data_IF_159043126762
#
_entry.id   IF_159043126762
#
_cell.length_a   1.000
_cell.length_b   1.000
_cell.length_c   1.000
_cell.angle_alpha   90.00
_cell.angle_beta   90.00
_cell.angle_gamma   90.00
#
_symmetry.space_group_name_H-M   'P 1'
#
loop_
_entity.id
_entity.type
_entity.pdbx_description
1 polymer ?
#
# COMPACT_ATOMS: atom_id res chain seq x y z
N UNK A 1 -24.27 3.87 -2.42
CA UNK A 1 -23.72 2.47 -2.98
C UNK A 1 -23.45 3.17 -4.03
N UNK A 2 -22.05 3.19 -4.48
CA UNK A 2 -21.78 3.25 -6.21
C UNK A 2 -21.68 2.35 -6.53
N UNK A 3 -21.96 1.74 -8.00
CA UNK A 3 -22.35 1.35 -9.10
C UNK A 3 -22.25 0.00 -9.23
N UNK A 4 -20.70 0.10 -8.29
CA UNK A 4 -19.74 -1.74 -8.51
C UNK A 4 -19.12 -2.49 -7.10
N UNK A 5 -20.51 -1.53 -6.33
CA UNK A 5 -20.60 -2.84 -4.48
C UNK A 5 -19.14 -2.53 -4.38
N UNK A 6 -17.79 -1.43 -4.74
CA UNK A 6 -16.65 -1.29 -4.01
C UNK A 6 -16.99 -0.27 -3.30
N UNK A 7 -17.80 0.07 -2.85
CA UNK A 7 -17.78 1.74 -1.36
C UNK A 7 -17.21 0.95 -0.54
N UNK A 8 -16.20 1.98 0.01
CA UNK A 8 -16.02 1.92 1.68
C UNK A 8 -17.60 1.33 2.42
N UNK A 9 -17.49 0.33 3.43
CA UNK A 9 -18.55 0.46 4.54
C UNK A 9 -18.63 1.88 5.11
N UNK A 10 -19.65 1.55 5.81
CA UNK A 10 -19.85 2.89 6.71
C UNK A 10 -19.19 2.63 7.72
N UNK A 11 -18.12 3.82 8.35
CA UNK A 11 -17.42 3.25 8.91
C UNK A 11 -15.86 2.76 9.07
N UNK A 12 -15.61 2.25 7.88
CA UNK A 12 -14.56 1.56 7.24
C UNK A 12 -13.54 2.23 6.77
N UNK A 13 -12.14 2.38 8.02
CA UNK A 13 -11.21 3.23 7.10
C UNK A 13 -10.31 2.49 6.32
N UNK A 14 -9.52 3.59 5.42
CA UNK A 14 -8.83 2.95 3.91
C UNK A 14 -7.72 2.42 4.38
N UNK A 15 -7.11 1.98 6.14
CA UNK A 15 -6.29 0.82 6.52
C UNK A 15 -6.86 -0.73 6.72
N UNK A 16 -8.31 0.18 7.51
CA UNK A 16 -9.15 -1.72 7.40
C UNK A 16 -9.29 -2.02 5.89
N UNK A 17 -9.84 -1.13 5.20
CA UNK A 17 -10.20 -1.96 3.50
C UNK A 17 -9.09 -2.28 2.54
N UNK A 18 -7.46 -1.75 3.19
CA UNK A 18 -6.23 -1.91 2.45
C UNK A 18 -6.16 -3.23 2.96
N UNK A 19 -6.28 -3.78 4.41
CA UNK A 19 -5.98 -4.80 4.87
C UNK A 19 -7.18 -6.10 4.73
N UNK A 20 -8.16 -5.77 4.70
CA UNK A 20 -9.13 -6.61 4.08
C UNK A 20 -8.93 -6.94 2.24
N UNK A 21 -8.64 -6.20 1.57
CA UNK A 21 -8.26 -6.60 0.03
C UNK A 21 -6.87 -7.36 -0.17
N UNK A 22 -5.77 -7.11 1.09
CA UNK A 22 -4.22 -7.57 0.88
C UNK A 22 -4.87 -9.23 1.22
N UNK A 23 -5.90 -9.62 2.16
CA UNK A 23 -6.41 -11.29 2.29
C UNK A 23 -7.22 -11.80 1.08
N UNK A 24 -7.87 -11.03 0.31
CA UNK A 24 -8.31 -11.80 -0.69
C UNK A 24 -7.65 -11.10 -2.32
N UNK A 25 -6.43 -11.03 -2.56
CA UNK A 25 -5.52 -10.80 -3.50
C UNK A 25 -5.65 -12.07 -3.97
N UNK A 26 -5.98 -12.36 -5.21
CA UNK A 26 -5.47 -13.43 -6.34
C UNK A 26 -4.14 -13.31 -6.46
N UNK A 27 -3.44 -14.38 -6.59
CA UNK A 27 -1.87 -14.50 -7.62
C UNK A 27 -1.98 -13.46 -8.57
N UNK A 28 -3.29 -13.48 -9.70
CA UNK A 28 -2.92 -12.17 -10.58
C UNK A 28 -3.13 -11.10 -10.14
N UNK A 29 -3.86 -10.84 -8.79
CA UNK A 29 -3.50 -9.78 -8.70
C UNK A 29 -2.07 -9.17 -8.15
N UNK A 30 -1.30 -9.96 -7.35
CA UNK A 30 -0.05 -9.51 -6.55
C UNK A 30 0.90 -9.59 -7.35
N UNK A 31 0.67 -10.34 -9.16
CA UNK A 31 1.73 -10.40 -10.07
C UNK A 31 1.41 -8.80 -11.09
N UNK A 32 0.46 -7.91 -11.07
CA UNK A 32 0.07 -7.14 -10.85
C UNK A 32 0.47 -6.16 -10.62
N UNK A 33 0.26 -5.82 -9.10
CA UNK A 33 0.91 -5.16 -8.44
C UNK A 33 2.35 -4.75 -8.59
N UNK A 34 3.28 -6.43 -8.37
CA UNK A 34 4.69 -6.05 -8.63
C UNK A 34 4.94 -6.15 -10.02
N UNK A 35 4.16 -5.95 -11.22
CA UNK A 35 4.76 -5.21 -12.25
C UNK A 35 4.41 -4.01 -12.24
N UNK A 36 3.66 -2.96 -11.76
CA UNK A 36 3.41 -1.74 -10.90
C UNK A 36 4.28 -1.06 -10.42
N UNK A 37 4.88 -2.10 -9.61
CA UNK A 37 6.10 -1.00 -8.88
C UNK A 37 7.46 -1.48 -9.57
N UNK A 38 7.46 -2.64 -10.48
CA UNK A 38 8.84 -2.70 -11.35
C UNK A 38 8.68 -1.53 -12.15
N UNK A 39 7.17 -1.00 -12.71
CA UNK A 39 7.04 -0.21 -13.89
C UNK A 39 7.53 1.28 -13.07
N UNK A 40 7.06 1.31 -12.14
CA UNK A 40 6.61 2.83 -11.30
C UNK A 40 7.50 3.19 -10.26
N UNK A 41 8.81 2.51 -10.09
CA UNK A 41 9.21 2.56 -9.00
C UNK A 41 10.65 1.86 -8.65
N UNK A 42 11.36 1.02 -9.79
CA UNK A 42 12.27 0.56 -10.00
C UNK A 42 13.33 1.18 -11.33
N UNK A 43 14.09 1.29 -11.15
CA UNK A 43 15.44 2.17 -12.08
C UNK A 43 15.45 3.65 -11.99
N UNK A 44 15.40 4.19 -12.64
CA UNK A 44 15.41 5.92 -12.78
C UNK A 44 14.29 6.43 -11.91
N UNK A 45 13.10 6.10 -11.70
CA UNK A 45 12.10 6.48 -10.91
C UNK A 45 12.44 6.47 -9.44
N UNK A 46 13.70 5.18 -9.56
CA UNK A 46 13.53 4.61 -8.05
C UNK A 46 14.15 5.56 -6.34
N UNK A 47 14.89 6.82 -6.94
CA UNK A 47 14.92 7.69 -6.24
C UNK A 47 13.75 8.42 -5.89
N UNK A 48 12.63 8.84 -6.73
CA UNK A 48 11.76 9.50 -6.31
C UNK A 48 10.88 8.88 -5.51
N UNK A 49 10.87 7.39 -5.07
CA UNK A 49 10.28 6.16 -4.83
C UNK A 49 10.38 6.68 -3.01
N UNK A 50 12.18 6.35 -3.06
CA UNK A 50 12.40 6.46 -1.52
C UNK A 50 12.55 8.38 -1.14
N UNK A 51 12.38 9.24 -2.12
CA UNK A 51 12.55 10.52 -1.83
C UNK A 51 10.89 10.36 -0.99
N UNK A 52 9.70 10.15 -1.45
CA UNK A 52 8.29 10.06 -1.04
C UNK A 52 8.19 9.38 -0.10
N UNK A 53 8.86 8.11 0.42
CA UNK A 53 8.84 7.25 1.53
C UNK A 53 9.72 8.01 2.71
N UNK A 54 10.61 8.19 2.36
CA UNK A 54 11.29 9.55 3.38
C UNK A 54 10.51 10.85 3.86
N UNK A 55 9.67 11.33 2.81
CA UNK A 55 8.29 12.31 2.99
C UNK A 55 7.44 11.99 4.64
N UNK A 56 7.35 10.77 3.82
CA UNK A 56 5.94 10.27 4.87
C UNK A 56 6.69 9.98 6.37
N UNK A 57 7.77 9.16 5.84
CA UNK A 57 8.12 9.05 7.31
C UNK A 57 8.60 10.06 8.20
N UNK A 58 9.18 11.22 7.38
CA UNK A 58 9.64 12.12 8.12
C UNK A 58 8.38 12.82 9.09
N UNK A 59 7.52 13.01 8.09
CA UNK A 59 5.52 13.29 8.37
C UNK A 59 5.38 12.75 10.02
N UNK A 60 5.31 11.37 9.26
CA UNK A 60 4.81 10.48 11.04
C UNK A 60 5.53 10.96 12.25
N UNK A 61 6.87 10.80 12.13
CA UNK A 61 7.68 11.66 13.20
C UNK A 61 7.62 12.54 13.45
N UNK A 62 7.33 14.04 12.91
CA UNK A 62 7.08 15.11 13.21
C UNK A 62 5.71 14.93 14.12
N UNK A 63 5.14 14.64 13.63
CA UNK A 63 3.21 14.42 14.21
C UNK A 63 3.51 13.26 15.47
N UNK A 64 4.59 12.59 15.98
CA UNK A 64 4.18 11.62 16.85
C UNK A 64 3.39 9.94 16.71
N UNK A 65 3.40 9.90 14.65
CA UNK A 65 2.45 8.59 14.51
C UNK A 65 3.77 7.61 14.19
N UNK A 66 4.37 7.42 14.75
CA UNK A 66 5.37 6.75 14.10
C UNK A 66 5.29 5.18 14.28
N UNK A 67 4.42 5.23 16.16
CA UNK A 67 4.41 3.60 16.66
C UNK A 67 3.13 3.43 15.89
N UNK A 68 1.99 4.05 15.35
CA UNK A 68 1.00 3.49 14.39
C UNK A 68 1.45 3.21 13.60
N UNK A 69 2.64 3.58 12.67
CA UNK A 69 2.87 3.09 11.43
C UNK A 69 3.90 1.82 11.79
N UNK A 70 4.74 1.58 12.90
CA UNK A 70 5.00 0.44 13.11
C UNK A 70 4.28 -0.71 13.52
N UNK A 71 3.19 -0.34 13.95
CA UNK A 71 2.05 -1.35 14.08
C UNK A 71 1.20 -2.12 13.39
N UNK A 72 1.10 -0.95 12.12
CA UNK A 72 0.38 -0.92 10.76
C UNK A 72 1.72 -2.33 9.91
N UNK A 73 2.38 -1.94 9.49
CA UNK A 73 3.71 -2.73 8.91
C UNK A 73 4.04 -3.75 9.79
N UNK A 74 4.37 -4.10 10.95
CA UNK A 74 4.38 -5.26 11.47
C UNK A 74 2.89 -6.22 10.82
N UNK A 75 1.74 -5.88 10.97
CA UNK A 75 0.34 -6.54 10.87
C UNK A 75 0.46 -6.65 9.71
N UNK A 76 1.14 -5.77 8.45
CA UNK A 76 0.98 -6.38 6.97
C UNK A 76 2.16 -7.70 6.72
N UNK A 77 3.21 -6.99 7.46
CA UNK A 77 4.45 -8.22 7.18
C UNK A 77 4.06 -9.56 7.62
N UNK A 78 3.46 -9.49 8.90
CA UNK A 78 2.59 -10.99 9.43
C UNK A 78 1.72 -11.52 8.51
N UNK A 79 1.13 -10.95 7.03
CA UNK A 79 0.27 -11.60 6.47
C UNK A 79 0.97 -11.76 5.09
N UNK A 80 1.89 -11.29 4.86
CA UNK A 80 2.89 -11.47 3.33
C UNK A 80 4.24 -12.17 3.58
N UNK A 81 4.67 -12.05 4.44
CA UNK A 81 6.37 -12.49 4.37
C UNK A 81 6.47 -13.22 5.83
N UNK A 82 6.02 -13.02 6.89
CA UNK A 82 6.48 -13.37 8.48
C UNK A 82 4.83 -14.55 9.13
N UNK A 83 5.42 -15.37 9.85
CA UNK A 83 4.19 -16.53 10.42
C UNK A 83 3.23 -17.09 9.62
N UNK A 84 2.27 -17.47 9.84
CA UNK A 84 1.60 -18.32 8.51
C UNK A 84 1.12 -17.33 7.36
N UNK A 85 2.03 -17.03 6.03
CA UNK A 85 1.85 -15.92 5.27
C UNK A 85 -0.10 -16.42 4.40
N UNK A 86 -0.81 -15.53 3.65
CA UNK A 86 -1.80 -16.03 3.21
C UNK A 86 -0.98 -16.83 1.99
N UNK A 87 -1.86 -17.58 1.32
CA UNK A 87 -1.35 -18.86 0.11
C UNK A 87 -1.31 -17.98 -0.84
N UNK A 88 -1.90 -17.03 -1.39
CA UNK A 88 -1.42 -16.47 -2.64
C UNK A 88 -0.56 -15.53 -2.51
N UNK A 89 0.26 -14.85 -1.15
CA UNK A 89 1.05 -14.53 -1.44
C UNK A 89 2.64 -15.67 -1.19
N UNK A 90 2.34 -16.82 -0.61
CA UNK A 90 2.99 -17.88 -0.29
C UNK A 90 3.47 -18.23 -1.75
N UNK A 91 2.25 -18.44 -2.79
CA UNK A 91 2.64 -18.50 -3.94
C UNK A 91 3.57 -17.82 -5.36
N UNK A 92 3.21 -16.76 -5.01
CA UNK A 92 4.35 -15.21 -5.48
C UNK A 92 5.68 -15.26 -5.00
N UNK A 93 6.20 -16.31 -4.40
CA UNK A 93 7.46 -16.51 -3.38
C UNK A 93 8.66 -15.78 -4.62
N UNK A 94 10.08 -14.96 -3.78
CA UNK A 94 10.41 -14.39 -4.32
C UNK A 94 10.29 -13.03 -5.01
N UNK A 95 11.43 -12.47 -6.32
CA UNK A 95 11.31 -10.93 -6.45
C UNK A 95 9.88 -10.65 -6.80
N UNK A 96 8.88 -10.86 -7.24
CA UNK A 96 7.47 -10.94 -7.69
C UNK A 96 6.74 -10.76 -6.14
N UNK A 97 6.69 -10.93 -5.48
CA UNK A 97 6.54 -11.32 -3.58
C UNK A 97 7.24 -10.13 -3.14
N UNK A 98 7.76 -9.59 -3.38
CA UNK A 98 8.71 -8.96 -2.82
C UNK A 98 8.35 -7.25 -3.02
N UNK A 99 8.43 -7.45 -4.40
CA UNK A 99 7.92 -6.12 -5.47
C UNK A 99 6.74 -5.79 -4.90
N UNK A 100 5.64 -6.67 -4.56
CA UNK A 100 4.59 -6.35 -4.39
C UNK A 100 4.28 -6.00 -2.80
N UNK A 101 5.00 -6.82 -1.79
CA UNK A 101 5.10 -6.21 -0.75
C UNK A 101 5.37 -4.90 -0.45
N UNK A 102 6.79 -4.43 -1.15
CA UNK A 102 7.16 -3.14 -1.31
C UNK A 102 6.11 -1.68 -1.82
N UNK A 103 5.23 -2.55 -2.73
CA UNK A 103 4.13 -1.76 -3.19
C UNK A 103 2.68 -1.20 -2.09
N UNK A 104 2.74 -2.38 -1.20
CA UNK A 104 2.20 -2.69 -0.16
C UNK A 104 2.43 -1.93 0.87
N UNK A 105 3.80 -1.61 1.57
CA UNK A 105 3.59 -0.83 2.48
C UNK A 105 4.52 0.68 2.31
N UNK A 106 4.33 1.19 0.69
CA UNK A 106 4.18 2.43 0.11
C UNK A 106 2.78 2.89 0.34
N UNK A 107 1.69 2.34 -0.50
CA UNK A 107 0.46 2.64 0.22
C UNK A 107 0.01 2.21 1.37
N UNK A 108 0.46 1.69 2.30
CA UNK A 108 0.52 1.90 3.76
C UNK A 108 0.47 2.98 4.54
N UNK A 109 1.70 3.15 4.25
CA UNK A 109 2.28 4.73 4.64
C UNK A 109 1.76 6.00 4.16
N UNK A 110 1.73 5.87 2.47
CA UNK A 110 0.34 6.78 2.19
C UNK A 110 -0.42 7.31 2.19
N UNK A 111 -1.64 5.98 3.07
CA UNK A 111 -2.95 5.60 3.72
C UNK A 111 -2.10 6.54 5.50
N UNK A 112 -1.84 6.43 5.83
CA UNK A 112 -1.13 6.50 7.19
C UNK A 112 -0.81 8.25 7.38
N UNK A 113 0.53 8.49 6.05
CA UNK A 113 0.71 9.47 6.38
C UNK A 113 -0.39 10.57 5.80
N UNK A 114 -1.34 10.32 5.04
CA UNK A 114 -2.93 11.29 4.93
C UNK A 114 -2.45 12.26 4.17
N UNK A 115 -3.89 13.45 4.12
CA UNK A 115 -3.44 14.62 3.59
C UNK A 115 -2.83 15.65 3.18
N UNK A 116 -1.77 15.34 4.50
CA UNK A 116 -0.56 16.02 5.19
C UNK A 116 0.65 15.72 4.00
N UNK A 117 0.79 14.61 3.62
CA UNK A 117 2.14 14.35 2.67
C UNK A 117 1.33 14.90 0.89
N UNK A 118 2.33 15.67 0.66
CA UNK A 118 1.65 16.34 -0.80
C UNK A 118 1.52 15.03 -1.94
N UNK A 119 0.72 15.81 -2.52
CA UNK A 119 -0.19 14.92 -3.32
C UNK A 119 1.23 14.10 -4.22
N UNK A 120 1.86 14.70 -5.42
CA UNK A 120 2.97 14.01 -5.28
C UNK A 120 3.55 12.97 -4.77
N UNK A 121 4.08 13.11 -3.68
CA UNK A 121 4.50 11.94 -3.21
C UNK A 121 3.66 11.01 -2.39
N UNK A 122 2.47 11.50 -2.36
CA UNK A 122 1.30 10.33 -1.57
C UNK A 122 0.90 9.34 -3.08
N UNK A 123 0.57 10.07 -4.33
CA UNK A 123 0.47 9.19 -5.63
C UNK A 123 1.40 8.40 -5.95
N UNK A 124 2.65 8.48 -5.89
CA UNK A 124 3.97 7.86 -6.29
C UNK A 124 3.92 6.21 -5.25
N UNK A 125 3.98 7.14 -3.66
CA UNK A 125 3.32 5.53 -3.31
C UNK A 125 2.21 4.78 -3.30
N UNK A 126 0.78 5.24 -3.66
CA UNK A 126 -0.01 4.68 -4.21
C UNK A 126 -0.17 4.28 -5.28
N UNK A 127 0.40 4.71 -6.67
CA UNK A 127 0.53 4.10 -7.68
C UNK A 127 0.67 2.36 -8.37
N UNK A 128 1.52 1.78 -7.32
CA UNK A 128 2.40 0.64 -7.59
C UNK A 128 0.84 -0.26 -7.37
N UNK A 129 0.55 -0.29 -6.18
CA UNK A 129 -0.80 -0.97 -5.41
C UNK A 129 -1.95 -0.42 -6.15
N UNK A 130 -2.20 0.61 -6.68
CA UNK A 130 -3.47 0.97 -6.95
C UNK A 130 -3.52 -0.08 -8.78
N UNK A 131 -2.51 -0.81 -9.00
CA UNK A 131 -2.41 -1.73 -10.33
C UNK A 131 -3.70 -2.52 -10.38
N UNK A 132 -3.69 -3.08 -8.65
CA UNK A 132 -4.86 -3.96 -8.43
C UNK A 132 -6.17 -3.54 -7.17
N UNK A 133 -5.72 -2.53 -6.50
CA UNK A 133 -6.61 -1.54 -5.75
C UNK A 133 -6.92 -0.33 -6.16
N UNK A 134 -7.65 0.05 -7.59
CA UNK A 134 -8.18 1.15 -8.23
C UNK A 134 -8.63 2.31 -7.31
N UNK A 135 -9.20 1.93 -6.05
CA UNK A 135 -9.81 2.98 -5.21
C UNK A 135 -8.81 3.91 -3.82
N UNK A 136 -7.48 3.06 -4.13
CA UNK A 136 -5.84 4.09 -4.23
C UNK A 136 -6.05 5.59 -4.66
N UNK A 137 -6.33 5.51 -5.62
CA UNK A 137 -6.30 6.36 -6.70
C UNK A 137 -7.52 7.62 -7.01
N UNK A 138 -8.74 6.55 -7.03
CA UNK A 138 -9.82 7.44 -7.09
C UNK A 138 -10.81 7.76 -5.94
N UNK A 139 -10.58 6.68 -4.91
CA UNK A 139 -11.19 7.15 -3.28
C UNK A 139 -10.66 8.69 -3.04
N UNK A 140 -11.19 9.41 -2.19
CA UNK A 140 -11.12 10.60 -1.67
C UNK A 140 -10.93 9.81 -0.50
N UNK A 141 -9.77 9.75 -0.11
CA UNK A 141 -8.99 9.09 1.28
C UNK A 141 -9.63 10.22 2.65
N UNK A 142 -10.68 9.88 3.32
CA UNK A 142 -11.05 10.46 4.42
C UNK A 142 -9.97 11.50 5.14
N UNK A 143 -9.79 12.54 4.98
CA UNK A 143 -9.59 13.49 5.87
C UNK A 143 -9.19 13.34 7.38
#
# INVERSE_FOLDING_TARGET
MDRDGYGAREGQTPVDRLLEDCRTLSPAGIERIAHGWLALAEGDRHAGYVAAERAALRLLEQEGRSPRWDELRDRLLGLTERGTPLIAWRLEHGETGHRAERALLGAALAIVAGPDLDRPHRETLLRPMAEALPWLLTGNLPV
#
